data_IF_377001932298
#
_entry.id   IF_377001932298
#
_cell.length_a   1.000
_cell.length_b   1.000
_cell.length_c   1.000
_cell.angle_alpha   90.00
_cell.angle_beta   90.00
_cell.angle_gamma   90.00
#
_symmetry.space_group_name_H-M   'P 1'
#
loop_
_entity.id
_entity.type
_entity.pdbx_description
1 polymer ?
#
# COMPACT_ATOMS: atom_id res chain seq x y z
N UNK A 1 -2.55 -27.43 -9.95
CA UNK A 1 -1.35 -27.97 -9.11
C UNK A 1 -1.55 -27.83 -8.00
N UNK A 2 -1.50 -28.60 -7.08
CA UNK A 2 -1.61 -28.16 -5.34
C UNK A 2 0.21 -28.69 -5.04
N UNK A 3 1.03 -28.33 -4.84
CA UNK A 3 2.59 -29.11 -3.99
C UNK A 3 1.93 -29.11 -2.28
N UNK A 4 1.92 -29.80 -1.88
CA UNK A 4 2.12 -29.82 -0.68
C UNK A 4 3.31 -30.19 0.06
N UNK A 5 3.71 -29.52 0.60
CA UNK A 5 5.19 -29.20 1.37
C UNK A 5 5.19 -30.00 2.73
N UNK A 6 4.42 -30.96 3.33
CA UNK A 6 4.67 -31.62 4.54
C UNK A 6 3.22 -31.65 5.43
N UNK A 7 2.15 -31.26 4.99
CA UNK A 7 1.42 -31.30 5.85
C UNK A 7 1.19 -32.48 6.70
N UNK A 8 0.54 -32.57 7.71
CA UNK A 8 0.38 -34.01 8.77
C UNK A 8 -1.17 -33.85 9.58
N UNK A 9 -2.09 -32.96 9.13
CA UNK A 9 -3.18 -32.69 9.54
C UNK A 9 -4.25 -33.28 8.61
N UNK A 10 -4.17 -33.54 7.87
CA UNK A 10 -5.39 -34.16 7.09
C UNK A 10 -5.40 -33.78 5.83
N UNK A 11 -4.85 -32.39 5.14
CA UNK A 11 -5.00 -31.56 4.91
C UNK A 11 -4.82 -32.30 2.71
N UNK A 12 -4.12 -33.12 2.92
CA UNK A 12 -4.26 -33.86 1.67
C UNK A 12 -4.97 -34.54 1.14
N UNK A 13 -6.05 -35.11 1.96
CA UNK A 13 -7.34 -35.74 1.93
C UNK A 13 -8.22 -34.46 1.38
N UNK A 14 -8.66 -33.51 2.09
CA UNK A 14 -9.45 -32.74 2.03
C UNK A 14 -9.05 -32.30 0.33
N UNK A 15 -7.99 -31.72 -0.31
CA UNK A 15 -7.17 -31.63 -1.49
C UNK A 15 -7.76 -32.64 -2.23
N UNK A 16 -7.28 -33.53 -2.06
CA UNK A 16 -8.02 -35.03 -2.92
C UNK A 16 -9.63 -35.14 -3.38
N UNK A 17 -10.02 -34.73 -1.70
CA UNK A 17 -11.42 -34.62 -2.52
C UNK A 17 -12.19 -33.59 -2.91
N UNK A 18 -11.42 -32.12 -2.59
CA UNK A 18 -12.34 -31.16 -3.29
C UNK A 18 -11.58 -30.89 -4.73
N UNK A 19 -10.73 -31.90 -5.43
CA UNK A 19 -10.39 -32.31 -6.65
C UNK A 19 -10.66 -33.04 -7.09
N UNK A 20 -11.68 -34.04 -6.70
CA UNK A 20 -11.83 -35.24 -7.32
C UNK A 20 -12.72 -35.25 -8.51
N UNK A 21 -13.74 -34.71 -8.93
CA UNK A 21 -13.60 -34.35 -10.02
C UNK A 21 -13.42 -33.08 -10.94
N UNK A 22 -12.14 -32.67 -10.84
CA UNK A 22 -11.09 -31.88 -11.42
C UNK A 22 -10.09 -32.65 -12.26
N UNK A 23 -9.71 -31.65 -13.44
CA UNK A 23 -7.92 -32.24 -13.91
C UNK A 23 -7.04 -32.10 -13.04
N UNK A 24 -6.99 -31.99 -11.37
CA UNK A 24 -6.37 -31.29 -10.79
C UNK A 24 -5.31 -32.50 -9.93
N UNK A 25 -3.93 -32.13 -9.48
CA UNK A 25 -3.07 -32.59 -9.10
C UNK A 25 -2.41 -32.00 -7.91
N UNK A 26 -2.52 -33.30 -6.97
CA UNK A 26 -1.72 -32.81 -5.53
C UNK A 26 -0.44 -33.84 -6.10
N UNK A 27 0.67 -33.29 -5.19
CA UNK A 27 2.26 -33.63 -5.35
C UNK A 27 2.93 -33.34 -3.86
N UNK A 28 3.03 -34.01 -3.32
CA UNK A 28 3.75 -33.73 -2.06
C UNK A 28 5.66 -33.67 -2.45
N UNK A 29 5.96 -32.28 -1.29
CA UNK A 29 7.42 -32.40 -1.82
C UNK A 29 7.67 -32.08 -0.36
N UNK A 30 9.19 -31.78 -0.12
CA UNK A 30 9.93 -31.36 1.08
C UNK A 30 9.70 -29.57 0.99
N UNK A 31 9.70 -29.58 2.20
CA UNK A 31 9.85 -28.00 2.30
C UNK A 31 11.34 -27.45 2.14
N UNK A 32 11.55 -26.83 1.32
CA UNK A 32 13.26 -26.36 1.68
C UNK A 32 13.25 -24.83 2.30
N UNK A 33 12.60 -23.85 0.82
CA UNK A 33 12.28 -22.35 1.34
C UNK A 33 11.19 -22.15 0.43
N UNK A 34 10.67 -20.53 1.05
CA UNK A 34 9.66 -20.19 -0.12
C UNK A 34 9.64 -20.10 -1.90
N UNK A 35 11.22 -19.26 -2.24
CA UNK A 35 11.31 -19.25 -3.44
C UNK A 35 11.41 -20.67 -4.37
N UNK A 36 12.04 -21.72 -3.53
CA UNK A 36 11.83 -22.78 -3.97
C UNK A 36 10.92 -23.09 -4.04
N UNK A 37 10.39 -23.61 -3.13
CA UNK A 37 8.96 -24.11 -3.00
C UNK A 37 7.85 -24.05 -4.59
N UNK A 38 7.95 -22.67 -3.97
CA UNK A 38 6.83 -21.87 -5.01
C UNK A 38 6.86 -21.77 -6.46
N UNK A 39 8.30 -21.66 -6.88
CA UNK A 39 9.37 -22.16 -7.96
C UNK A 39 8.88 -23.48 -8.68
N UNK A 40 8.82 -24.82 -7.65
CA UNK A 40 8.82 -25.86 -7.87
C UNK A 40 7.17 -26.58 -8.19
N UNK A 41 6.13 -25.41 -7.59
CA UNK A 41 4.76 -25.70 -7.67
C UNK A 41 4.82 -25.05 -8.98
N UNK A 42 5.34 -23.83 -9.71
CA UNK A 42 5.27 -23.41 -11.10
C UNK A 42 5.72 -24.13 -12.21
N UNK A 43 6.54 -24.67 -11.83
CA UNK A 43 7.41 -25.62 -12.42
C UNK A 43 6.21 -26.85 -13.11
N UNK A 44 6.24 -27.50 -11.77
CA UNK A 44 5.03 -28.44 -11.63
C UNK A 44 3.88 -28.24 -13.15
N UNK A 45 3.60 -27.13 -12.21
CA UNK A 45 2.57 -26.47 -13.32
C UNK A 45 2.18 -26.52 -14.53
N UNK A 46 3.36 -25.83 -15.54
CA UNK A 46 3.58 -25.65 -16.48
C UNK A 46 3.20 -26.55 -17.70
N UNK A 47 3.45 -27.90 -17.51
CA UNK A 47 2.90 -28.96 -18.85
C UNK A 47 1.13 -29.13 -19.12
N UNK A 48 0.38 -28.67 -17.97
CA UNK A 48 -0.97 -28.53 -17.95
C UNK A 48 -1.43 -27.53 -18.45
N UNK A 49 -0.95 -26.07 -18.61
CA UNK A 49 -1.89 -25.12 -19.43
C UNK A 49 -1.38 -24.24 -19.76
N UNK A 50 -1.57 -23.43 -20.77
CA UNK A 50 -0.94 -22.23 -21.12
C UNK A 50 -0.33 -21.80 -20.21
N UNK A 51 -1.07 -21.38 -19.52
CA UNK A 51 -0.69 -19.72 -18.04
C UNK A 51 -1.32 -20.67 -16.75
N UNK A 52 -0.41 -20.57 -15.73
CA UNK A 52 -0.91 -20.48 -14.15
C UNK A 52 -1.28 -19.30 -13.59
N UNK A 53 -2.50 -19.03 -12.64
CA UNK A 53 -3.02 -18.79 -11.63
C UNK A 53 -1.99 -19.27 -10.38
N UNK A 54 -1.80 -18.16 -10.06
CA UNK A 54 -0.91 -18.13 -8.66
C UNK A 54 -2.32 -17.20 -7.42
N UNK A 55 -2.25 -18.35 -6.72
CA UNK A 55 -3.19 -17.99 -5.91
C UNK A 55 -3.07 -19.35 -4.36
N UNK A 56 -3.31 -18.47 -3.16
CA UNK A 56 -2.72 -18.90 -1.93
C UNK A 56 -4.14 -19.30 -1.56
N UNK A 57 -3.72 -20.63 -0.55
CA UNK A 57 -5.27 -21.23 -0.63
C UNK A 57 -6.50 -20.45 0.35
N UNK A 58 -5.87 -19.17 1.20
CA UNK A 58 -6.71 -18.72 1.98
C UNK A 58 -7.35 -17.38 1.07
N UNK A 59 -6.88 -17.13 0.01
CA UNK A 59 -7.16 -16.41 -0.88
C UNK A 59 -8.49 -16.58 -2.13
N UNK A 60 -9.06 -15.40 -2.30
CA UNK A 60 -10.53 -15.38 -3.06
C UNK A 60 -10.15 -14.47 -4.69
N UNK A 61 -10.81 -15.30 -5.66
CA UNK A 61 -11.35 -14.31 -6.61
C UNK A 61 -12.43 -13.50 -6.81
N UNK A 62 -12.86 -11.80 -6.61
CA UNK A 62 -13.60 -11.26 -6.85
C UNK A 62 -13.89 -11.18 -7.87
N UNK A 63 -15.93 -11.70 -7.87
CA UNK A 63 -16.33 -11.38 -9.04
C UNK A 63 -16.24 -12.32 -10.04
N UNK A 64 -15.27 -13.47 -9.83
CA UNK A 64 -14.48 -14.23 -10.65
C UNK A 64 -16.00 -15.35 -11.54
N UNK A 65 -16.97 -15.28 -11.38
CA UNK A 65 -18.51 -15.80 -11.87
C UNK A 65 -18.93 -14.66 -12.78
N UNK A 66 -18.41 -13.65 -13.18
CA UNK A 66 -18.58 -12.52 -13.81
C UNK A 66 -17.73 -12.38 -15.01
N UNK A 67 -16.59 -13.16 -14.64
CA UNK A 67 -15.54 -12.61 -15.53
C UNK A 67 -14.89 -13.47 -16.35
N UNK A 68 -14.99 -12.68 -17.60
CA UNK A 68 -15.10 -13.70 -18.63
C UNK A 68 -13.78 -13.45 -19.28
N UNK A 69 -12.18 -14.44 -19.24
CA UNK A 69 -10.91 -14.73 -19.43
C UNK A 69 -11.28 -14.20 -20.80
N UNK A 70 -10.42 -13.33 -21.23
CA UNK A 70 -10.32 -12.38 -22.49
C UNK A 70 -9.14 -13.76 -23.24
N UNK A 71 -8.94 -13.23 -24.60
CA UNK A 71 -7.64 -14.21 -25.09
C UNK A 71 -6.00 -13.58 -24.64
N UNK A 72 -5.29 -14.75 -23.91
CA UNK A 72 -4.22 -13.91 -23.00
C UNK A 72 -2.99 -14.26 -24.08
N UNK A 73 -1.88 -13.17 -24.00
CA UNK A 73 -1.63 -12.81 -25.52
C UNK A 73 0.13 -12.22 -24.76
N UNK A 74 -0.20 -12.15 -23.60
CA UNK A 74 0.82 -11.24 -22.60
C UNK A 74 1.65 -12.48 -22.41
N UNK A 75 3.03 -12.52 -21.52
CA UNK A 75 4.07 -13.05 -20.70
C UNK A 75 3.25 -13.09 -19.70
N UNK A 76 2.49 -12.46 -19.06
CA UNK A 76 1.90 -12.37 -17.75
C UNK A 76 1.02 -10.97 -17.82
N UNK A 77 -0.02 -11.21 -16.12
CA UNK A 77 -0.80 -10.48 -15.72
C UNK A 77 -0.76 -10.18 -14.48
N UNK A 78 -1.08 -8.79 -14.34
CA UNK A 78 -1.14 -8.07 -12.73
C UNK A 78 -2.49 -8.15 -12.75
N UNK A 79 -2.81 -8.87 -11.64
CA UNK A 79 -4.38 -8.33 -10.64
C UNK A 79 -4.36 -7.90 -9.36
N UNK A 80 -5.33 -6.95 -9.09
CA UNK A 80 -5.51 -6.00 -7.74
C UNK A 80 -5.53 -6.89 -6.74
N UNK A 81 -4.93 -6.58 -5.90
CA UNK A 81 -4.86 -6.81 -4.50
C UNK A 81 -5.62 -6.82 -3.96
N UNK A 82 -6.59 -6.75 -2.89
CA UNK A 82 -7.40 -6.06 -2.45
C UNK A 82 -6.89 -6.75 -0.73
N UNK A 83 -6.75 -6.13 0.10
CA UNK A 83 -5.85 -6.49 1.24
C UNK A 83 -6.19 -5.27 2.55
N UNK A 84 -7.43 -5.82 3.14
CA UNK A 84 -8.17 -4.79 4.38
C UNK A 84 -8.70 -3.81 3.42
N UNK A 85 -7.77 -2.38 3.74
CA UNK A 85 -8.35 -1.06 3.48
C UNK A 85 -7.35 -0.65 2.23
N UNK A 86 -6.02 -1.93 1.89
CA UNK A 86 -5.02 -1.45 0.76
C UNK A 86 -5.68 -2.01 -0.40
N UNK A 87 -4.59 -1.25 -1.58
CA UNK A 87 -5.27 -1.86 -3.01
C UNK A 87 -3.51 -1.69 -3.51
N UNK A 88 -2.78 -2.95 -4.00
CA UNK A 88 -2.06 -3.13 -4.94
C UNK A 88 -1.79 -4.07 -5.60
N UNK A 89 -0.68 -4.07 -6.82
CA UNK A 89 -1.11 -5.31 -8.02
C UNK A 89 -0.15 -6.04 -7.92
N UNK A 90 -0.08 -7.51 -7.94
CA UNK A 90 0.48 -8.57 -8.53
C UNK A 90 0.41 -9.12 -9.58
N UNK A 91 1.58 -9.15 -10.27
CA UNK A 91 1.55 -10.30 -11.32
C UNK A 91 0.82 -11.66 -10.45
N UNK A 92 -0.41 -12.15 -11.21
CA UNK A 92 -0.54 -13.51 -10.50
C UNK A 92 -1.10 -14.59 -11.62
N UNK A 93 -1.01 -14.01 -12.79
CA UNK A 93 -1.51 -14.84 -13.94
C UNK A 93 0.12 -14.78 -15.47
N UNK A 94 0.67 -16.08 -15.45
CA UNK A 94 1.53 -15.76 -15.79
C UNK A 94 1.59 -17.49 -17.32
N UNK A 95 2.31 -16.53 -18.47
CA UNK A 95 2.65 -17.76 -19.54
C UNK A 95 3.47 -18.81 -19.17
N UNK A 96 2.83 -19.94 -19.20
CA UNK A 96 3.99 -21.35 -18.57
C UNK A 96 5.07 -21.65 -19.99
N UNK A 97 5.04 -20.60 -20.82
CA UNK A 97 5.97 -21.23 -22.32
C UNK A 97 7.28 -20.14 -21.40
N UNK A 98 7.29 -19.34 -20.44
CA UNK A 98 8.28 -18.51 -19.89
C UNK A 98 9.02 -18.83 -19.08
N UNK A 99 10.03 -18.38 -18.84
CA UNK A 99 11.02 -18.37 -17.32
C UNK A 99 10.24 -18.08 -16.25
N UNK A 100 9.29 -18.19 -15.41
CA UNK A 100 8.56 -17.51 -14.49
C UNK A 100 8.96 -18.36 -13.34
N UNK A 101 9.87 -17.48 -12.36
CA UNK A 101 10.48 -18.26 -10.54
C UNK A 101 10.46 -17.46 -9.92
N UNK A 102 10.24 -17.51 -8.69
CA UNK A 102 10.11 -17.10 -7.83
C UNK A 102 12.03 -16.53 -6.92
N UNK A 103 12.09 -15.43 -6.52
CA UNK A 103 13.28 -15.01 -5.86
C UNK A 103 13.45 -14.39 -4.71
N UNK A 104 14.02 -14.62 -3.51
CA UNK A 104 14.32 -13.84 -2.54
C UNK A 104 14.12 -15.23 -1.08
N UNK A 105 14.74 -15.06 -0.30
CA UNK A 105 14.21 -16.00 1.06
C UNK A 105 13.49 -15.73 1.89
N UNK A 106 12.47 -14.69 2.06
CA UNK A 106 11.71 -14.06 2.10
C UNK A 106 10.84 -12.97 1.66
N UNK A 107 9.71 -12.72 1.56
CA UNK A 107 8.83 -11.98 0.63
C UNK A 107 9.49 -12.08 -1.14
N UNK A 108 9.52 -13.15 -1.29
CA UNK A 108 9.72 -13.18 -2.64
C UNK A 108 9.45 -12.74 -3.74
N UNK A 109 9.96 -12.39 -5.07
CA UNK A 109 8.77 -12.04 -5.70
C UNK A 109 8.88 -12.71 -7.06
N UNK A 110 7.61 -12.66 -8.11
CA UNK A 110 8.57 -13.22 -9.09
C UNK A 110 8.87 -13.22 -10.30
N UNK A 111 9.63 -13.23 -11.04
CA UNK A 111 11.12 -13.15 -11.48
C UNK A 111 10.38 -13.58 -13.11
N UNK A 112 10.66 -13.11 -14.25
CA UNK A 112 11.31 -13.66 -15.77
C UNK A 112 12.49 -13.36 -16.04
N UNK A 113 13.49 -14.00 -16.64
CA UNK A 113 14.78 -13.04 -16.97
C UNK A 113 14.97 -12.34 -18.19
N UNK A 114 13.76 -12.60 -19.14
CA UNK A 114 13.33 -11.59 -20.07
C UNK A 114 12.78 -10.51 -19.91
N UNK A 115 12.39 -10.11 -18.16
CA UNK A 115 11.57 -8.86 -17.72
C UNK A 115 11.17 -8.28 -18.52
N UNK A 116 9.86 -8.94 -19.20
CA UNK A 116 8.87 -8.59 -20.05
C UNK A 116 7.84 -7.55 -19.69
N UNK A 117 7.40 -6.72 -20.27
CA UNK A 117 6.16 -5.82 -20.45
C UNK A 117 4.71 -6.61 -19.66
N UNK A 118 4.24 -6.29 -18.69
CA UNK A 118 2.97 -6.78 -17.78
C UNK A 118 2.31 -6.03 -18.18
N UNK A 119 0.63 -6.33 -18.55
CA UNK A 119 -0.42 -5.59 -18.18
C UNK A 119 -1.32 -6.14 -17.13
N UNK A 120 -2.67 -5.47 -16.86
CA UNK A 120 -3.46 -5.63 -15.40
C UNK A 120 -4.57 -6.25 -16.52
N UNK A 121 -5.26 -7.07 -15.95
CA UNK A 121 -6.86 -7.88 -16.33
C UNK A 121 -7.55 -7.48 -15.05
N UNK A 122 -8.51 -6.82 -15.62
CA UNK A 122 -9.86 -6.59 -14.99
C UNK A 122 -10.62 -7.28 -13.79
N UNK A 123 -9.58 -8.12 -13.31
CA UNK A 123 -10.26 -9.30 -11.93
C UNK A 123 -8.72 -8.77 -10.79
N UNK A 124 -9.45 -8.89 -9.79
CA UNK A 124 -9.22 -8.61 -8.28
C UNK A 124 -9.38 -10.19 -7.85
N UNK A 125 -8.16 -9.88 -6.86
CA UNK A 125 -7.77 -10.96 -5.97
C UNK A 125 -8.12 -10.62 -3.81
N UNK A 126 -8.87 -11.42 -3.12
CA UNK A 126 -8.59 -10.65 -1.92
C UNK A 126 -7.74 -11.70 -1.35
N UNK A 127 -7.15 -11.04 -0.62
CA UNK A 127 -5.84 -12.11 0.53
C UNK A 127 -6.79 -12.61 1.78
N UNK A 128 -5.98 -13.36 2.19
CA UNK A 128 -6.60 -14.21 2.82
C UNK A 128 -5.64 -13.94 4.00
N UNK A 129 -5.98 -14.10 5.52
CA UNK A 129 -5.52 -14.02 6.82
C UNK A 129 -5.22 -15.30 7.48
N UNK A 130 -5.95 -16.52 7.07
CA UNK A 130 -5.92 -17.37 7.95
C UNK A 130 -4.52 -18.26 7.88
N UNK A 131 -3.79 -18.04 7.15
CA UNK A 131 -2.33 -18.57 7.52
C UNK A 131 -1.48 -19.63 8.84
N UNK A 132 -0.99 -20.57 8.84
CA UNK A 132 -0.47 -20.91 10.42
C UNK A 132 0.30 -19.86 10.54
N UNK A 133 1.31 -19.62 9.76
CA UNK A 133 2.42 -18.46 10.30
C UNK A 133 1.76 -17.00 10.83
N UNK A 134 0.60 -17.01 10.79
CA UNK A 134 0.07 -15.68 11.31
C UNK A 134 -0.04 -15.59 12.43
N UNK A 135 -0.18 -17.08 12.89
CA UNK A 135 -0.91 -17.19 14.52
C UNK A 135 0.73 -17.92 15.35
N UNK A 136 1.49 -17.50 14.81
CA UNK A 136 2.89 -17.87 15.27
C UNK A 136 3.96 -16.16 16.24
N UNK A 137 4.02 -16.30 17.40
CA UNK A 137 4.57 -15.22 18.08
C UNK A 137 6.32 -15.39 17.73
N UNK A 138 6.85 -16.47 17.03
CA UNK A 138 8.21 -16.57 17.05
C UNK A 138 8.33 -16.11 15.93
N UNK A 139 7.58 -15.89 14.78
CA UNK A 139 7.95 -15.47 13.31
C UNK A 139 8.58 -14.46 12.92
N UNK A 140 8.64 -13.13 13.62
CA UNK A 140 9.63 -11.86 13.64
C UNK A 140 10.51 -12.28 14.04
N UNK A 141 11.03 -12.99 14.63
CA UNK A 141 12.62 -12.75 15.44
C UNK A 141 12.98 -13.83 14.65
N UNK A 142 12.43 -15.00 13.61
CA UNK A 142 13.21 -15.15 12.76
C UNK A 142 13.34 -14.88 11.38
N UNK A 143 12.34 -14.12 11.44
CA UNK A 143 12.35 -13.03 9.81
C UNK A 143 13.80 -12.14 9.85
N UNK A 144 13.32 -11.72 11.03
CA UNK A 144 14.80 -10.34 10.91
C UNK A 144 15.95 -11.34 10.81
N UNK A 145 16.63 -12.65 11.71
CA UNK A 145 17.43 -13.87 11.73
C UNK A 145 18.11 -13.93 10.18
N UNK A 146 16.64 -14.57 8.96
CA UNK A 146 16.88 -14.92 8.26
C UNK A 146 17.17 -14.17 7.26
N UNK A 147 16.87 -12.68 7.37
CA UNK A 147 16.97 -11.22 6.23
C UNK A 147 18.47 -10.42 6.82
N UNK A 148 18.85 -10.64 8.20
CA UNK A 148 20.16 -10.35 8.53
C UNK A 148 21.30 -11.31 7.75
N UNK A 149 21.14 -12.86 8.22
CA UNK A 149 21.52 -13.81 7.32
C UNK A 149 22.04 -13.11 5.95
N UNK A 150 21.13 -13.64 4.96
CA UNK A 150 20.93 -12.88 3.47
C UNK A 150 21.90 -11.63 3.57
N UNK A 151 21.48 -10.54 4.33
CA UNK A 151 21.96 -9.37 3.78
C UNK A 151 23.85 -9.40 4.18
N UNK A 152 24.60 -10.42 4.95
CA UNK A 152 25.31 -10.63 5.41
C UNK A 152 26.40 -10.87 4.20
N UNK A 153 26.15 -11.25 3.35
CA UNK A 153 26.34 -12.70 2.16
C UNK A 153 25.76 -12.11 1.00
N UNK A 154 24.96 -11.19 1.07
CA UNK A 154 24.25 -10.63 -0.55
C UNK A 154 25.21 -9.78 -1.02
N UNK A 155 25.38 -10.33 -2.47
CA UNK A 155 26.33 -9.48 -3.45
C UNK A 155 25.28 -8.75 -4.29
N UNK A 156 24.17 -9.43 -4.91
CA UNK A 156 23.53 -8.16 -5.46
C UNK A 156 22.76 -7.06 -5.01
N UNK A 157 23.01 -5.58 -5.68
CA UNK A 157 22.29 -4.52 -4.88
C UNK A 157 20.96 -4.60 -4.74
N UNK A 158 20.44 -4.69 -5.59
CA UNK A 158 19.23 -4.84 -5.71
C UNK A 158 18.54 -5.54 -4.70
N UNK A 159 18.91 -7.05 -4.85
CA UNK A 159 18.42 -7.80 -3.54
C UNK A 159 18.56 -6.99 -1.76
N UNK A 160 20.25 -6.73 -2.34
CA UNK A 160 20.35 -5.98 -0.91
C UNK A 160 19.69 -5.01 -0.21
N UNK A 161 18.86 -4.09 -1.33
CA UNK A 161 17.70 -3.04 -0.79
C UNK A 161 16.49 -3.82 -0.73
N UNK A 162 16.32 -4.42 -1.37
CA UNK A 162 14.70 -5.31 -1.07
C UNK A 162 14.76 -5.62 0.16
N UNK A 163 15.88 -6.73 1.02
CA UNK A 163 15.99 -7.25 1.73
C UNK A 163 16.11 -6.01 3.32
N UNK A 164 16.90 -4.53 3.04
CA UNK A 164 17.06 -4.05 4.02
C UNK A 164 15.55 -3.47 4.37
N UNK A 165 14.58 -3.21 2.84
CA UNK A 165 12.85 -3.08 3.55
C UNK A 165 12.19 -3.61 4.11
N UNK A 166 12.67 -5.36 3.67
CA UNK A 166 12.19 -5.98 4.55
C UNK A 166 12.26 -6.48 5.70
N UNK A 167 13.63 -6.12 6.21
CA UNK A 167 14.36 -6.44 7.15
C UNK A 167 13.60 -5.11 8.76
N UNK A 168 13.55 -3.82 7.50
CA UNK A 168 12.79 -2.47 8.65
C UNK A 168 11.50 -3.05 8.96
N UNK A 169 10.78 -3.23 7.68
CA UNK A 169 9.33 -4.09 8.23
C UNK A 169 9.33 -5.40 9.42
N UNK A 170 10.16 -6.22 9.38
CA UNK A 170 10.36 -7.22 10.40
C UNK A 170 10.64 -6.77 11.76
N UNK A 171 11.41 -5.41 11.86
CA UNK A 171 12.07 -4.79 12.97
C UNK A 171 10.47 -4.14 13.33
N UNK A 172 9.82 -3.57 12.30
CA UNK A 172 8.99 -2.46 13.05
C UNK A 172 7.60 -3.43 13.92
N UNK A 173 7.47 -4.51 13.32
CA UNK A 173 6.11 -5.61 13.62
C UNK A 173 6.89 -6.38 14.37
N UNK A 174 8.44 -6.64 14.75
CA UNK A 174 8.88 -7.03 16.24
C UNK A 174 9.18 -6.20 17.17
N UNK A 175 8.57 -4.88 17.33
CA UNK A 175 8.34 -3.97 18.51
C UNK A 175 9.75 -3.72 18.73
N UNK A 176 10.74 -3.47 17.75
CA UNK A 176 12.21 -2.74 17.77
C UNK A 176 12.14 -1.46 16.89
N UNK A 177 11.10 -0.51 17.48
CA UNK A 177 10.92 0.67 16.48
C UNK A 177 12.18 1.70 15.76
N UNK A 178 13.19 1.67 16.71
CA UNK A 178 14.04 2.40 16.40
C UNK A 178 15.21 1.88 15.29
N UNK A 179 15.10 0.67 15.28
CA UNK A 179 15.73 -0.15 14.31
C UNK A 179 15.42 -0.04 12.64
N UNK A 180 13.70 -0.39 12.96
CA UNK A 180 13.03 -0.30 11.66
C UNK A 180 13.38 1.61 11.52
N UNK A 181 13.41 2.41 11.80
CA UNK A 181 13.42 3.65 11.26
C UNK A 181 14.98 3.82 11.36
N UNK A 182 15.96 3.16 11.37
CA UNK A 182 17.52 3.13 10.69
C UNK A 182 17.68 2.22 9.72
N UNK A 183 16.83 1.04 9.36
CA UNK A 183 16.92 0.89 8.51
C UNK A 183 16.01 0.84 7.07
N UNK A 184 14.74 1.43 7.61
CA UNK A 184 14.14 2.57 6.29
C UNK A 184 14.64 3.74 5.96
N UNK A 185 15.21 4.37 6.52
CA UNK A 185 16.71 5.69 6.07
C UNK A 185 17.62 5.05 5.62
N UNK A 186 18.29 3.53 5.72
CA UNK A 186 19.11 3.28 5.15
C UNK A 186 18.94 2.43 3.29
N UNK A 187 17.26 1.86 3.73
CA UNK A 187 16.50 1.21 2.47
C UNK A 187 16.75 2.70 1.82
N UNK A 188 16.07 4.23 1.80
CA UNK A 188 15.87 5.30 0.98
C UNK A 188 17.49 5.52 0.59
N UNK A 189 18.56 5.36 1.06
CA UNK A 189 19.68 5.43 0.13
C UNK A 189 20.16 4.72 -0.80
N UNK A 190 19.63 3.27 -0.80
CA UNK A 190 20.06 2.55 -1.63
C UNK A 190 19.44 2.49 -3.00
N UNK A 191 18.42 3.35 -3.57
CA UNK A 191 17.71 3.46 -5.13
C UNK A 191 16.75 2.80 -4.86
N UNK A 192 16.76 2.25 -6.44
CA UNK A 192 16.20 1.41 -7.15
C UNK A 192 14.40 1.39 -6.72
N UNK A 193 13.59 0.69 -6.64
CA UNK A 193 12.12 1.17 -6.71
C UNK A 193 11.76 2.28 -5.41
N UNK A 194 10.99 3.10 -6.25
CA UNK A 194 10.74 4.41 -5.67
C UNK A 194 9.77 4.10 -4.62
N UNK A 195 8.69 3.25 -5.16
CA UNK A 195 7.43 3.23 -4.51
C UNK A 195 7.91 2.20 -2.43
N UNK A 196 8.79 1.38 -3.02
CA UNK A 196 9.55 0.42 -1.84
C UNK A 196 10.25 2.15 -1.08
N UNK A 197 10.85 3.07 -1.55
CA UNK A 197 11.48 4.16 -0.67
C UNK A 197 10.87 5.08 -0.48
N UNK A 198 9.21 5.12 -0.79
CA UNK A 198 8.17 6.30 -0.08
C UNK A 198 7.47 5.51 0.74
N UNK A 199 7.12 3.76 0.89
CA UNK A 199 7.00 3.34 1.74
C UNK A 199 7.51 3.74 3.01
N UNK A 200 8.56 2.71 2.87
CA UNK A 200 9.57 3.24 3.58
C UNK A 200 9.85 4.07 4.38
N UNK A 201 10.19 5.04 4.12
CA UNK A 201 9.96 6.15 4.43
C UNK A 201 8.67 7.15 5.17
N UNK A 202 7.86 6.16 4.75
CA UNK A 202 6.13 7.03 5.92
C UNK A 202 5.74 6.35 6.36
N UNK A 203 6.67 4.96 6.37
CA UNK A 203 6.56 4.07 7.73
C UNK A 203 7.55 4.85 8.86
N UNK A 204 9.13 5.23 8.27
CA UNK A 204 9.72 5.67 9.18
C UNK A 204 9.00 6.78 9.88
N UNK A 205 8.38 7.73 9.56
CA UNK A 205 7.85 9.48 9.68
C UNK A 205 6.68 8.66 10.85
N UNK A 206 5.98 7.72 10.44
CA UNK A 206 5.02 7.39 11.19
C UNK A 206 5.38 6.46 12.29
N UNK A 207 6.62 5.94 12.62
CA UNK A 207 7.48 5.74 13.88
C UNK A 207 8.09 6.91 14.56
N UNK A 208 8.88 7.59 13.88
CA UNK A 208 9.34 8.74 14.24
C UNK A 208 8.10 9.50 15.28
N UNK A 209 6.69 10.28 14.57
CA UNK A 209 5.61 10.68 15.30
C UNK A 209 5.03 10.02 16.45
N UNK A 210 5.20 8.88 16.52
CA UNK A 210 4.95 7.90 17.90
C UNK A 210 5.80 8.14 19.04
N UNK A 211 7.15 8.08 18.77
CA UNK A 211 8.09 8.15 19.30
C UNK A 211 8.68 9.66 19.73
N UNK A 212 7.81 10.19 19.11
CA UNK A 212 8.02 12.03 19.62
C UNK A 212 8.80 12.43 19.10
N UNK A 213 9.96 12.15 18.06
CA UNK A 213 10.80 12.82 17.69
C UNK A 213 10.86 14.11 17.16
N UNK A 214 11.97 15.17 17.05
CA UNK A 214 12.36 16.54 16.77
C UNK A 214 11.06 16.81 15.72
N UNK A 215 9.76 17.79 16.01
CA UNK A 215 9.50 18.72 14.08
C UNK A 215 9.74 18.08 13.04
N UNK A 216 10.86 19.04 13.45
CA UNK A 216 11.64 19.10 11.97
C UNK A 216 12.21 18.37 11.44
N UNK A 217 12.75 17.00 12.21
CA UNK A 217 13.08 16.00 11.64
C UNK A 217 11.98 15.20 10.96
N UNK A 218 10.55 15.18 11.63
CA UNK A 218 9.89 14.16 11.44
C UNK A 218 9.27 15.21 9.61
N UNK A 219 9.17 16.09 9.70
CA UNK A 219 8.73 17.16 8.27
C UNK A 219 9.84 17.03 7.54
N UNK A 220 10.85 16.97 7.78
CA UNK A 220 11.81 16.85 6.98
C UNK A 220 11.75 15.47 6.20
N UNK A 221 11.40 14.39 6.75
CA UNK A 221 11.25 13.30 6.69
C UNK A 221 10.25 13.29 5.37
N UNK A 222 9.23 14.03 5.82
CA UNK A 222 7.67 14.28 4.85
C UNK A 222 8.03 14.99 3.20
N UNK A 223 9.03 16.10 3.56
CA UNK A 223 9.31 17.05 2.49
C UNK A 223 10.36 15.76 1.37
N UNK A 224 11.31 15.24 1.73
CA UNK A 224 11.80 13.89 1.54
C UNK A 224 11.30 13.11 0.73
N UNK A 225 10.09 12.46 1.01
CA UNK A 225 9.47 11.57 0.57
C UNK A 225 8.90 12.00 -0.69
N UNK A 226 7.80 13.22 -0.91
CA UNK A 226 6.92 14.32 -1.67
C UNK A 226 7.31 13.83 -3.39
N UNK A 227 8.77 14.37 -3.11
CA UNK A 227 9.81 13.87 -4.82
C UNK A 227 9.61 13.02 -5.35
N UNK A 228 9.63 11.61 -4.47
CA UNK A 228 10.21 10.51 -4.52
C UNK A 228 8.98 9.89 -5.73
N UNK A 229 7.55 9.89 -4.90
CA UNK A 229 6.24 9.81 -5.51
C UNK A 229 5.69 11.02 -5.53
N UNK A 230 5.65 11.70 -6.34
CA UNK A 230 5.07 12.99 -6.47
C UNK A 230 3.28 13.01 -6.59
N UNK A 231 2.93 11.77 -7.62
CA UNK A 231 1.51 11.25 -7.79
C UNK A 231 0.78 10.55 -6.40
N UNK A 232 1.61 10.44 -5.65
CA UNK A 232 1.28 9.64 -4.52
C UNK A 232 0.63 11.29 -2.92
N UNK A 233 -0.44 10.77 -2.39
CA UNK A 233 -0.81 11.68 -1.67
C UNK A 233 -0.97 11.29 -0.03
N UNK A 234 -0.32 9.97 0.20
CA UNK A 234 0.14 9.77 1.78
C UNK A 234 0.59 10.35 2.40
N UNK A 235 1.81 10.75 2.07
CA UNK A 235 3.10 11.58 2.69
C UNK A 235 2.54 12.87 3.05
N UNK A 236 1.74 13.64 1.78
CA UNK A 236 0.82 15.09 2.32
C UNK A 236 0.10 14.84 3.23
N UNK A 237 -0.88 13.75 3.31
CA UNK A 237 -1.54 13.35 4.43
C UNK A 237 -1.15 13.42 5.55
N UNK A 238 0.41 12.65 5.43
CA UNK A 238 0.79 12.20 6.94
C UNK A 238 1.17 13.80 7.71
N UNK A 239 2.33 14.06 6.69
CA UNK A 239 2.43 15.57 7.12
C UNK A 239 1.62 16.81 7.68
N UNK A 240 0.27 16.60 6.57
CA UNK A 240 -0.70 17.53 7.12
C UNK A 240 -1.60 16.99 8.34
N UNK A 241 -1.55 15.68 8.84
CA UNK A 241 -2.22 15.41 9.75
C UNK A 241 -1.12 15.88 10.96
N UNK A 242 0.11 15.47 11.06
CA UNK A 242 1.61 15.94 11.83
C UNK A 242 0.87 17.20 12.08
N UNK A 243 0.73 18.44 11.43
CA UNK A 243 0.84 19.33 11.72
C UNK A 243 -0.39 20.22 12.26
N UNK A 244 -1.94 18.86 11.77
CA UNK A 244 -3.21 19.36 12.34
C UNK A 244 -2.76 19.22 14.29
N UNK A 245 -2.45 18.18 14.63
CA UNK A 245 -1.95 17.23 15.90
C UNK A 245 -1.19 18.50 17.07
N UNK A 246 -0.25 19.68 15.86
CA UNK A 246 0.61 20.51 16.55
C UNK A 246 0.15 21.92 16.56
N UNK A 247 -1.70 21.93 16.04
CA UNK A 247 -1.90 23.49 16.30
C UNK A 247 -0.95 24.21 14.92
N UNK A 248 -0.38 23.81 13.51
CA UNK A 248 0.19 24.25 12.78
C UNK A 248 -0.41 24.58 11.72
N UNK A 249 -1.97 25.00 11.69
CA UNK A 249 -2.40 24.66 11.16
C UNK A 249 -2.50 25.70 9.47
N UNK A 250 -1.30 26.72 9.49
CA UNK A 250 -1.66 27.08 8.48
C UNK A 250 -0.39 26.60 7.51
N UNK A 251 0.63 26.12 8.05
CA UNK A 251 1.71 24.55 7.43
C UNK A 251 0.64 23.59 6.47
N UNK A 252 -0.13 22.65 8.01
CA UNK A 252 -0.98 21.36 7.58
C UNK A 252 -1.70 21.95 6.36
N UNK A 253 -2.46 23.34 6.07
CA UNK A 253 -3.04 23.15 5.05
C UNK A 253 -2.47 23.80 3.98
N UNK A 254 -1.28 24.04 3.60
CA UNK A 254 -0.43 24.07 2.43
C UNK A 254 -0.01 22.10 1.90
N UNK A 255 0.32 21.36 2.62
CA UNK A 255 0.31 19.85 2.82
C UNK A 255 -0.74 19.00 2.23
N UNK A 256 -1.88 19.46 2.51
CA UNK A 256 -3.64 19.37 2.10
C UNK A 256 -3.35 19.88 1.15
N UNK A 257 -3.31 20.91 0.27
CA UNK A 257 -4.06 21.73 -0.55
C UNK A 257 -2.70 21.42 -1.72
N UNK A 258 -1.96 20.56 -1.87
CA UNK A 258 -1.03 20.46 -2.66
C UNK A 258 -1.28 19.17 -3.33
N UNK A 259 -2.42 18.35 -2.39
CA UNK A 259 -2.48 16.74 -2.44
C UNK A 259 -3.88 16.75 -2.83
N UNK A 260 -4.64 17.93 -3.17
CA UNK A 260 -6.27 17.68 -3.28
C UNK A 260 -6.79 16.95 -4.90
N UNK A 261 -6.21 17.22 -5.45
CA UNK A 261 -6.06 17.10 -7.04
C UNK A 261 -5.73 16.00 -7.82
N UNK A 262 -4.67 15.09 -6.79
CA UNK A 262 -4.24 14.04 -6.91
C UNK A 262 -5.27 12.78 -7.18
N UNK A 263 -5.17 12.12 -7.70
CA UNK A 263 -5.95 10.86 -8.02
C UNK A 263 -5.93 9.79 -7.51
N UNK A 264 -5.65 8.65 -7.37
CA UNK A 264 -5.37 7.34 -6.83
C UNK A 264 -4.90 6.69 -8.06
N UNK A 265 -3.34 6.98 -7.65
CA UNK A 265 -2.37 6.21 -8.58
C UNK A 265 -3.14 4.73 -9.00
N UNK A 266 -2.55 4.00 -10.75
CA UNK A 266 -3.14 3.06 -10.93
C UNK A 266 -1.67 1.88 -10.57
N UNK A 267 -1.04 2.22 -10.19
CA UNK A 267 0.01 1.01 -9.76
C UNK A 267 0.54 1.75 -8.24
N UNK A 268 1.47 0.55 -7.68
CA UNK A 268 2.16 1.01 -6.50
C UNK A 268 1.85 0.10 -5.74
N UNK A 269 2.60 -0.11 -4.16
CA UNK A 269 2.41 -1.07 -2.81
C UNK A 269 1.54 0.06 -1.93
N UNK A 270 0.54 -0.92 -1.40
CA UNK A 270 0.11 -0.42 -0.21
C UNK A 270 -0.52 1.23 -0.21
N UNK A 271 -1.80 0.97 -1.56
CA UNK A 271 -2.31 2.13 -1.70
C UNK A 271 -3.75 2.53 -0.81
N UNK A 272 -4.13 3.90 -0.21
CA UNK A 272 -4.76 3.52 0.65
C UNK A 272 -5.68 4.51 0.13
N UNK A 273 -7.19 4.07 -0.90
CA UNK A 273 -7.93 4.85 -1.35
C UNK A 273 -8.61 6.17 -0.58
N UNK A 274 -8.97 5.81 0.51
CA UNK A 274 -10.01 6.66 1.55
C UNK A 274 -9.12 7.80 1.73
N UNK A 275 -7.54 7.83 1.54
CA UNK A 275 -6.76 9.09 1.41
C UNK A 275 -7.21 10.31 0.52
N UNK A 276 -7.33 9.48 -0.70
CA UNK A 276 -7.80 10.72 -2.33
C UNK A 276 -8.88 10.81 -2.00
N UNK A 277 -9.99 9.64 -1.61
CA UNK A 277 -11.67 9.75 -1.46
C UNK A 277 -12.06 10.74 -1.11
N UNK A 278 -11.48 10.98 0.80
CA UNK A 278 -11.86 11.88 1.63
C UNK A 278 -11.14 12.42 2.46
N UNK A 279 -9.94 11.27 2.85
CA UNK A 279 -8.97 11.67 4.06
C UNK A 279 -7.88 13.02 4.08
N UNK A 280 -7.47 13.51 2.94
CA UNK A 280 -7.14 14.66 2.48
C UNK A 280 -7.32 15.61 2.38
N UNK A 281 -9.36 15.37 1.92
CA UNK A 281 -10.49 16.68 2.26
C UNK A 281 -10.28 17.00 3.67
N UNK A 282 -10.23 15.82 4.55
CA UNK A 282 -10.66 16.20 5.74
C UNK A 282 -9.73 16.72 6.28
N UNK A 283 -8.39 16.43 6.09
CA UNK A 283 -7.12 17.19 6.82
C UNK A 283 -6.97 18.83 6.08
N UNK A 284 -7.82 18.72 5.12
CA UNK A 284 -7.92 20.30 4.33
C UNK A 284 -9.23 21.22 5.15
N UNK A 285 -10.06 20.48 5.20
CA UNK A 285 -11.36 20.87 5.93
C UNK A 285 -10.90 21.70 7.26
N UNK A 286 -10.42 21.09 8.39
CA UNK A 286 -9.78 21.30 9.30
C UNK A 286 -9.16 22.29 9.40
N UNK A 287 -8.33 22.26 8.17
CA UNK A 287 -7.00 23.14 8.71
C UNK A 287 -7.79 24.74 7.74
N UNK A 288 -8.37 24.28 6.75
CA UNK A 288 -9.25 25.82 6.50
C UNK A 288 -10.22 26.50 7.34
N UNK A 289 -10.72 25.52 7.97
CA UNK A 289 -11.53 26.42 9.22
C UNK A 289 -10.66 26.90 10.51
N UNK A 290 -9.50 26.91 10.93
CA UNK A 290 -8.65 27.27 11.38
C UNK A 290 -7.51 28.51 11.80
N UNK A 291 -7.75 28.47 9.90
CA UNK A 291 -7.37 29.65 9.15
C UNK A 291 -8.16 30.32 8.67
N UNK A 292 -9.49 30.15 9.11
CA UNK A 292 -9.85 31.30 8.88
C UNK A 292 -10.80 31.34 7.34
N UNK A 293 -10.49 30.20 6.74
CA UNK A 293 -10.91 30.31 5.17
C UNK A 293 -12.12 29.16 5.11
N UNK A 294 -13.50 29.94 5.68
CA UNK A 294 -14.51 28.85 5.94
C UNK A 294 -14.99 28.69 5.20
N UNK A 295 -15.22 29.39 3.66
CA UNK A 295 -15.98 29.04 2.27
C UNK A 295 -14.93 27.51 1.82
N UNK A 296 -13.85 27.71 1.93
CA UNK A 296 -13.09 26.87 1.61
C UNK A 296 -13.23 25.60 2.26
N UNK A 297 -13.48 25.45 3.50
CA UNK A 297 -13.86 24.63 4.60
C UNK A 297 -15.28 24.11 4.62
N UNK A 298 -16.27 24.85 3.90
CA UNK A 298 -17.46 24.43 3.82
C UNK A 298 -17.60 23.77 2.65
N UNK A 299 -16.62 24.44 1.61
CA UNK A 299 -16.65 23.39 0.00
C UNK A 299 -16.57 21.89 0.01
N UNK A 300 -15.45 21.82 1.08
CA UNK A 300 -14.55 20.89 1.32
C UNK A 300 -15.31 19.91 1.68
N UNK A 301 -16.23 20.46 2.88
CA UNK A 301 -16.84 19.34 4.10
C UNK A 301 -18.15 18.67 3.03
N UNK A 302 -18.47 19.61 1.89
CA UNK A 302 -20.32 19.32 1.09
C UNK A 302 -19.15 18.55 0.10
N UNK A 303 -18.23 17.72 -0.08
CA UNK A 303 -17.50 17.36 -1.15
C UNK A 303 -17.18 16.14 -0.74
N UNK A 304 -17.03 15.82 0.21
CA UNK A 304 -16.70 14.81 1.43
C UNK A 304 -18.20 14.26 1.46
N UNK A 305 -19.20 15.14 1.97
CA UNK A 305 -20.58 14.21 2.03
C UNK A 305 -21.20 13.80 1.13
N UNK A 306 -20.37 14.10 -0.52
CA UNK A 306 -21.61 13.33 -1.57
C UNK A 306 -20.84 12.13 -1.95
N UNK A 307 -19.73 12.01 -1.13
CA UNK A 307 -19.02 10.27 -1.54
C UNK A 307 -19.88 9.52 -1.04
N UNK A 308 -19.81 8.34 -1.80
CA UNK A 308 -20.92 6.91 -1.10
C UNK A 308 -20.28 6.13 -0.31
N UNK A 309 -19.26 5.82 -0.02
CA UNK A 309 -18.32 5.39 0.73
C UNK A 309 -17.43 5.95 1.85
N UNK A 310 -17.84 6.62 2.67
CA UNK A 310 -17.28 7.74 3.92
C UNK A 310 -17.98 6.94 5.20
N UNK A 311 -17.14 6.55 5.73
CA UNK A 311 -17.90 5.82 7.25
C UNK A 311 -17.97 7.00 8.02
N UNK A 312 -19.20 6.57 9.09
CA UNK A 312 -20.25 7.18 9.25
C UNK A 312 -19.53 8.29 10.85
N UNK A 313 -18.70 8.07 11.41
CA UNK A 313 -18.03 8.99 12.24
C UNK A 313 -17.64 10.19 11.30
N UNK A 314 -17.28 10.00 9.86
CA UNK A 314 -16.12 11.12 9.23
C UNK A 314 -17.89 12.00 8.64
N UNK A 315 -18.97 11.01 8.32
CA UNK A 315 -19.62 11.69 8.19
C UNK A 315 -20.22 12.89 9.07
N UNK A 316 -19.93 12.01 10.55
CA UNK A 316 -20.69 12.83 11.62
C UNK A 316 -19.79 13.89 11.86
N UNK A 317 -18.47 13.87 12.00
CA UNK A 317 -17.56 15.02 12.21
C UNK A 317 -17.54 16.29 10.86
N UNK A 318 -17.42 15.81 9.57
CA UNK A 318 -17.49 16.67 8.68
C UNK A 318 -19.29 17.27 8.73
N UNK A 319 -20.18 16.34 8.64
CA UNK A 319 -21.74 17.50 9.19
C UNK A 319 -21.66 18.44 9.74
N UNK A 320 -21.03 18.37 10.88
CA UNK A 320 -20.73 18.97 12.35
C UNK A 320 -19.81 20.55 12.14
N UNK A 321 -18.68 20.19 11.54
CA UNK A 321 -17.54 20.84 10.76
C UNK A 321 -18.11 22.29 9.76
N UNK A 322 -18.76 21.52 8.89
CA UNK A 322 -19.38 22.09 7.97
C UNK A 322 -20.92 23.18 8.17
N UNK A 323 -21.06 22.89 9.39
CA UNK A 323 -22.54 23.74 10.32
C UNK A 323 -21.66 24.92 11.33
N UNK A 324 -20.17 24.73 11.94
CA UNK A 324 -19.34 25.32 12.19
C UNK A 324 -19.12 26.47 11.21
N UNK A 325 -18.70 26.14 9.98
CA UNK A 325 -18.18 26.94 9.10
C UNK A 325 -19.34 27.91 8.49
N UNK A 326 -20.20 27.49 8.03
CA UNK A 326 -21.67 28.09 7.71
C UNK A 326 -22.10 28.97 8.73
N UNK A 327 -21.74 28.88 10.12
CA UNK A 327 -22.76 30.12 11.39
C UNK A 327 -20.87 30.36 11.11
N UNK A 328 -20.09 30.39 11.10
CA UNK A 328 -19.28 31.22 10.92
C UNK A 328 -18.87 32.70 9.84
N UNK A 329 -19.53 31.98 8.74
CA UNK A 329 -19.82 32.73 7.51
C UNK A 329 -20.76 33.83 7.96
N UNK A 330 -21.99 33.73 8.28
CA UNK A 330 -23.13 34.62 8.89
C UNK A 330 -22.87 35.65 9.63
N UNK A 331 -22.65 36.68 9.38
CA UNK A 331 -22.72 37.94 10.78
C UNK A 331 -24.38 38.29 11.31
N UNK A 332 -24.20 38.23 12.73
CA UNK A 332 -25.93 38.16 12.81
C UNK A 332 -25.70 39.51 13.15
N UNK A 333 -25.17 40.86 12.55
CA UNK A 333 -25.74 42.01 12.90
C UNK A 333 -26.08 42.29 10.74
N UNK A 334 -24.89 41.53 10.00
CA UNK A 334 -25.76 42.59 8.40
C UNK A 334 -25.70 41.26 7.57
N UNK A 335 -25.86 40.24 7.79
CA UNK A 335 -26.02 38.66 6.83
C UNK A 335 -24.96 38.41 6.43
N UNK A 336 -24.95 37.94 5.12
CA UNK A 336 -23.64 37.42 4.63
C UNK A 336 -22.36 38.31 4.63
N UNK A 337 -21.18 37.99 5.53
CA UNK A 337 -19.82 39.04 4.96
C UNK A 337 -19.53 38.87 3.95
N UNK A 338 -19.71 40.03 3.28
CA UNK A 338 -18.36 39.95 1.72
C UNK A 338 -17.15 39.51 1.76
N UNK A 339 -16.59 38.74 1.07
CA UNK A 339 -15.10 38.21 1.34
C UNK A 339 -14.07 39.10 1.29
N UNK A 340 -13.21 38.75 2.34
CA UNK A 340 -12.05 39.43 2.53
C UNK A 340 -11.34 39.09 1.35
N UNK A 341 -11.51 38.03 0.01
CA UNK A 341 -10.94 37.69 -0.59
C UNK A 341 -10.95 38.47 -2.29
N UNK A 342 -10.19 39.64 -2.03
CA UNK A 342 -9.05 39.51 -3.67
C UNK A 342 -8.43 38.53 -3.74
N UNK A 343 -8.50 37.47 -4.52
CA UNK A 343 -7.52 37.28 -5.52
C UNK A 343 -6.61 38.03 -6.76
N UNK A 344 -5.44 38.32 -6.45
CA UNK A 344 -4.59 38.47 -7.20
C UNK A 344 -3.26 38.01 -6.61
N UNK A 345 -3.15 36.72 -6.52
CA UNK A 345 -1.71 35.89 -6.23
C UNK A 345 -1.64 35.69 -7.96
N UNK A 346 -0.87 36.80 -8.69
CA UNK A 346 0.45 36.75 -10.01
C UNK A 346 1.43 35.89 -9.18
N UNK A 347 0.91 34.29 -9.58
CA UNK A 347 2.49 33.63 -9.31
C UNK A 347 3.75 34.23 -10.12
N UNK A 348 4.79 35.08 -9.28
CA UNK A 348 5.77 35.06 -9.50
C UNK A 348 7.01 34.22 -9.97
N UNK A 349 6.61 33.11 -11.01
CA UNK A 349 7.63 31.86 -11.70
C UNK A 349 7.07 32.31 -13.36
N UNK A 350 7.68 33.40 -13.99
CA UNK A 350 7.36 33.30 -15.51
C UNK A 350 8.89 34.41 -14.94
N UNK A 351 10.24 33.80 -14.94
CA UNK A 351 11.34 34.27 -15.64
C UNK A 351 12.27 32.94 -15.43
#
# INVERSE_FOLDING_TARGET
MIVDTGSTDGTQDVIRAALADLPGALVERPWVDFAFNRTEALTLARPHADYALIIDADDELIDAERFVVPRLTEAGYNLEIVDGATRYWRTQLVDNRKDWRYRGVLHEFLQCPENPSLTTLPLAMRRGNDGARHRDDGTQSRDIAVLEGALAVEDDPFMVARYTFYLANSYRDGGEPRKAVEYYLKRADLGYWSEEVYIGLLCAADIMEALNEPEGAVLALYDRMIPICPARAEARLGASRFCRRRRKFAAGYRYAEAGLALPLPAEGISLHPWVYSYGLREEFSAHAFHTGQLRACLSACLDILKQPDVPGDVLSRTSALARQALAGMIDPAWGCQPSSYRSEFLPSWHL
#
